data_IF_574105102611
#
_entry.id   IF_574105102611
#
_cell.length_a   1.000
_cell.length_b   1.000
_cell.length_c   1.000
_cell.angle_alpha   90.00
_cell.angle_beta   90.00
_cell.angle_gamma   90.00
#
_symmetry.space_group_name_H-M   'P 1'
#
loop_
_entity.id
_entity.type
_entity.pdbx_description
1 polymer ?
#
# COMPACT_ATOMS: atom_id res chain seq x y z
N UNK A 1 -9.51 -8.52 -15.00
CA UNK A 1 -8.09 -7.68 -14.43
C UNK A 1 -8.73 -7.61 -12.81
N UNK A 2 -10.28 -6.70 -13.06
CA UNK A 2 -10.60 -6.76 -11.73
C UNK A 2 -10.96 -7.72 -11.16
N UNK A 3 -11.52 -8.55 -11.08
CA UNK A 3 -11.73 -9.99 -10.19
C UNK A 3 -10.57 -10.22 -9.66
N UNK A 4 -9.03 -9.90 -10.14
CA UNK A 4 -7.81 -10.16 -9.13
C UNK A 4 -7.20 -8.78 -8.26
N UNK A 5 -8.19 -8.08 -8.13
CA UNK A 5 -7.97 -6.91 -7.55
C UNK A 5 -9.11 -6.91 -6.61
N UNK A 6 -10.09 -7.91 -6.81
CA UNK A 6 -11.52 -8.02 -5.27
C UNK A 6 -10.37 -7.81 -4.04
N UNK A 7 -9.34 -8.30 -4.08
CA UNK A 7 -8.52 -8.79 -2.54
C UNK A 7 -8.89 -7.27 -1.90
N UNK A 8 -8.38 -6.16 -2.28
CA UNK A 8 -8.30 -4.99 -2.20
C UNK A 8 -9.20 -4.35 -1.17
N UNK A 9 -10.91 -5.08 -1.52
CA UNK A 9 -11.82 -4.83 -0.70
C UNK A 9 -11.64 -4.69 0.97
N UNK A 10 -10.59 -5.81 1.15
CA UNK A 10 -9.93 -5.58 2.52
C UNK A 10 -9.51 -4.56 3.33
N UNK A 11 -9.15 -3.54 2.50
CA UNK A 11 -8.60 -2.17 2.76
C UNK A 11 -8.92 -1.00 2.25
N UNK A 12 -9.97 -0.69 1.38
CA UNK A 12 -10.30 0.43 0.51
C UNK A 12 -11.57 -0.34 0.06
N UNK A 13 -12.38 1.21 0.32
CA UNK A 13 -13.46 1.48 -0.12
C UNK A 13 -14.51 1.19 -1.67
N UNK A 14 -15.57 0.42 -1.96
CA UNK A 14 -15.76 0.40 -3.10
C UNK A 14 -15.82 1.53 -4.18
N UNK A 15 -15.86 2.48 -3.46
CA UNK A 15 -15.89 4.12 -4.22
C UNK A 15 -14.71 4.77 -4.89
N UNK A 16 -13.35 3.59 -3.89
CA UNK A 16 -12.00 4.06 -4.17
C UNK A 16 -11.45 2.60 -5.02
N UNK A 17 -12.01 1.58 -5.20
CA UNK A 17 -11.99 0.91 -5.99
C UNK A 17 -12.13 0.96 -7.02
N UNK A 18 -13.45 1.50 -7.18
CA UNK A 18 -13.78 1.97 -8.51
C UNK A 18 -13.22 3.02 -9.14
N UNK A 19 -12.52 4.16 -8.63
CA UNK A 19 -11.65 5.03 -8.73
C UNK A 19 -10.00 4.50 -9.36
N UNK A 20 -10.08 3.55 -8.69
CA UNK A 20 -8.68 3.15 -8.99
C UNK A 20 -8.78 2.18 -10.35
N UNK A 21 -9.65 1.58 -10.18
CA UNK A 21 -9.92 0.59 -11.80
C UNK A 21 -10.09 1.35 -12.73
N UNK A 22 -11.19 2.69 -12.63
CA UNK A 22 -10.83 3.49 -13.97
C UNK A 22 -9.80 4.49 -14.00
N UNK A 23 -8.78 4.65 -13.49
CA UNK A 23 -7.90 5.81 -13.72
C UNK A 23 -7.10 5.70 -14.65
N UNK A 24 -7.18 4.74 -15.85
CA UNK A 24 -6.26 4.59 -16.87
C UNK A 24 -5.12 4.07 -16.54
N UNK A 25 -4.47 4.20 -15.34
CA UNK A 25 -3.16 3.70 -15.18
C UNK A 25 -2.56 2.14 -15.38
N UNK A 26 -2.68 1.45 -15.97
CA UNK A 26 -2.23 0.37 -16.64
C UNK A 26 -1.20 -0.61 -15.52
N UNK A 27 0.41 0.15 -15.59
CA UNK A 27 1.15 0.02 -14.91
C UNK A 27 0.61 -0.14 -13.51
N UNK A 28 0.08 0.25 -12.73
CA UNK A 28 -0.28 1.04 -11.28
C UNK A 28 -0.76 -0.53 -11.07
N UNK A 29 -2.15 -0.79 -11.81
CA UNK A 29 -3.14 -1.97 -11.78
C UNK A 29 -2.27 -3.08 -11.91
N UNK A 30 -1.34 -3.70 -13.13
CA UNK A 30 -0.73 -4.58 -13.34
C UNK A 30 0.18 -4.77 -12.10
N UNK A 31 1.19 -4.03 -10.97
CA UNK A 31 1.68 -3.76 -10.13
C UNK A 31 0.82 -4.56 -8.69
N UNK A 32 -0.28 -3.91 -8.68
CA UNK A 32 -1.40 -4.42 -7.55
C UNK A 32 -1.62 -5.81 -7.81
N UNK A 33 -1.92 -6.33 -8.98
CA UNK A 33 -1.98 -7.72 -9.67
C UNK A 33 -1.20 -8.54 -9.65
N UNK A 34 -0.22 -8.54 -9.94
CA UNK A 34 1.01 -9.13 -10.04
C UNK A 34 1.59 -9.36 -8.77
N UNK A 35 1.71 -8.60 -7.48
CA UNK A 35 2.13 -8.79 -6.33
C UNK A 35 0.95 -8.75 -5.43
N UNK A 36 -0.01 -9.18 -5.29
CA UNK A 36 -1.43 -9.14 -4.08
C UNK A 36 -0.83 -9.60 -2.97
N UNK A 37 0.25 -10.82 -2.85
CA UNK A 37 0.82 -10.96 -1.24
C UNK A 37 0.93 -10.66 -0.95
N UNK A 38 2.19 -9.39 -1.33
CA UNK A 38 2.83 -8.12 -0.91
C UNK A 38 2.16 -7.22 -0.62
N UNK A 39 1.65 -6.61 -1.36
CA UNK A 39 0.53 -5.72 -1.44
C UNK A 39 -0.41 -6.24 0.35
N UNK A 40 -0.86 -7.10 0.52
CA UNK A 40 -1.57 -7.99 1.63
C UNK A 40 -0.87 -7.46 2.73
N UNK A 41 0.44 -8.34 2.91
CA UNK A 41 0.97 -8.15 3.93
C UNK A 41 1.99 -7.36 4.56
N UNK A 42 2.24 -6.26 2.79
CA UNK A 42 2.85 -5.11 3.58
C UNK A 42 1.53 -4.13 3.85
N UNK A 43 0.46 -4.24 4.04
CA UNK A 43 -0.41 -2.99 4.04
C UNK A 43 -1.04 -3.76 5.54
N UNK A 44 -0.66 -4.93 6.17
CA UNK A 44 -1.12 -5.45 7.58
C UNK A 44 -0.41 -5.14 7.99
N UNK A 45 1.40 -5.05 7.26
CA UNK A 45 2.50 -4.68 8.55
C UNK A 45 1.94 -3.09 9.02
N UNK A 46 1.98 -2.27 8.07
CA UNK A 46 1.15 -0.69 8.28
C UNK A 46 0.59 -0.80 9.21
N UNK A 47 -0.29 -1.28 9.17
CA UNK A 47 -1.37 -1.63 9.76
C UNK A 47 -1.08 -1.11 11.78
N UNK A 48 -0.07 -2.95 12.00
CA UNK A 48 0.25 -2.95 12.67
C UNK A 48 1.52 -2.63 13.36
N UNK A 49 1.99 -1.63 12.48
CA UNK A 49 2.74 -0.17 12.42
C UNK A 49 2.41 0.71 13.70
N UNK A 50 0.88 1.29 13.08
CA UNK A 50 0.24 1.80 13.64
C UNK A 50 -0.14 3.25 12.06
N UNK A 51 -0.15 2.96 11.58
CA UNK A 51 -0.75 3.58 9.88
C UNK A 51 -2.21 3.61 9.55
N UNK A 52 -2.95 3.98 10.18
CA UNK A 52 -4.71 4.41 10.20
C UNK A 52 -5.37 4.41 8.49
N UNK A 53 -4.63 5.26 7.70
CA UNK A 53 -5.12 5.62 6.58
C UNK A 53 -4.24 5.10 5.12
N UNK A 54 -5.18 3.29 5.69
CA UNK A 54 -4.42 2.22 4.52
C UNK A 54 -4.81 2.36 2.89
N UNK A 55 -5.86 2.91 2.76
CA UNK A 55 -7.07 3.10 1.84
C UNK A 55 -5.80 4.30 0.86
N UNK A 56 -5.66 5.45 1.57
CA UNK A 56 -4.97 6.37 0.96
C UNK A 56 -3.44 6.30 0.69
N UNK A 57 -2.95 5.06 1.26
CA UNK A 57 -1.55 4.51 1.06
C UNK A 57 -1.64 3.50 -0.38
N UNK A 58 -3.09 2.91 -0.39
CA UNK A 58 -2.96 2.06 -1.38
C UNK A 58 -2.99 2.91 -3.02
N UNK A 59 -3.80 4.08 -2.69
CA UNK A 59 -3.98 5.03 -3.54
C UNK A 59 -2.73 5.61 -4.60
N UNK A 60 -1.70 6.26 -3.55
CA UNK A 60 -0.79 7.42 -3.72
C UNK A 60 0.39 6.56 -3.61
N UNK A 61 0.70 5.48 -2.94
CA UNK A 61 2.01 5.25 -2.22
C UNK A 61 2.43 3.06 -2.75
N UNK A 62 1.66 3.14 -4.18
CA UNK A 62 1.31 1.57 -4.92
C UNK A 62 2.23 1.55 -4.95
N UNK A 63 3.49 2.19 -5.77
CA UNK A 63 4.64 0.82 -6.06
C UNK A 63 5.48 0.46 -4.34
N UNK A 64 5.21 1.39 -3.44
CA UNK A 64 6.16 0.95 -2.12
C UNK A 64 5.40 -0.12 -1.77
N UNK A 65 3.80 0.07 -1.75
CA UNK A 65 3.10 -1.50 -1.09
C UNK A 65 3.16 -2.01 -1.76
N UNK A 66 3.24 -2.14 -3.48
CA UNK A 66 3.78 -3.87 -4.30
C UNK A 66 5.46 -4.35 -4.11
N UNK A 67 5.86 -3.50 -2.98
CA UNK A 67 7.83 -3.81 -3.21
C UNK A 67 7.30 -5.39 -2.63
N UNK A 68 8.37 -6.11 -2.98
CA UNK A 68 8.62 -7.50 -1.81
C UNK A 68 8.80 -6.95 -0.25
N UNK A 69 8.45 -7.89 0.58
CA UNK A 69 7.66 -7.70 2.09
C UNK A 69 9.06 -7.72 2.72
N UNK A 70 10.26 -8.62 2.32
CA UNK A 70 11.47 -8.41 2.93
C UNK A 70 11.91 -7.01 2.65
N UNK A 71 12.02 -6.55 1.50
CA UNK A 71 12.49 -5.11 1.12
C UNK A 71 12.01 -3.99 1.72
N UNK A 72 10.69 -4.25 1.28
CA UNK A 72 9.42 -3.07 2.41
C UNK A 72 9.89 -3.04 4.31
N UNK A 73 10.17 -4.21 4.50
CA UNK A 73 10.66 -4.16 6.22
C UNK A 73 12.20 -3.83 5.98
N UNK A 74 12.71 -3.74 4.95
CA UNK A 74 13.87 -3.47 5.61
C UNK A 74 14.09 -1.64 4.99
N UNK A 75 13.02 -1.57 4.32
CA UNK A 75 13.24 0.40 4.25
C UNK A 75 12.57 0.99 5.24
N UNK A 76 11.74 0.22 6.50
CA UNK A 76 11.23 0.73 7.21
C UNK A 76 11.86 0.63 8.22
N UNK A 77 13.04 -0.32 8.24
CA UNK A 77 13.47 -0.38 9.64
C UNK A 77 15.04 0.51 9.15
N UNK A 78 15.05 1.06 8.10
CA UNK A 78 16.80 1.99 7.25
C UNK A 78 15.90 3.38 7.73
N UNK A 79 14.25 3.91 7.64
CA UNK A 79 13.82 4.56 8.08
C UNK A 79 13.69 4.92 9.27
N UNK A 80 14.19 3.90 10.27
CA UNK A 80 13.88 4.55 11.72
C UNK A 80 15.06 4.30 12.14
N UNK A 81 16.18 4.30 11.58
CA UNK A 81 17.71 4.84 12.20
C UNK A 81 17.55 6.50 12.29
N UNK A 82 16.98 6.88 11.28
CA UNK A 82 16.87 8.74 11.01
C UNK A 82 15.41 9.82 11.77
N UNK A 83 14.54 8.65 11.61
CA UNK A 83 13.38 9.11 11.86
C UNK A 83 12.33 8.34 12.94
N UNK A 84 11.88 9.04 13.90
CA UNK A 84 10.70 8.33 15.18
C UNK A 84 9.86 7.51 13.93
N UNK A 85 9.01 6.74 14.83
CA UNK A 85 7.71 6.31 14.48
C UNK A 85 6.54 7.27 13.75
N UNK A 86 6.12 8.25 14.59
CA UNK A 86 5.23 9.52 13.98
C UNK A 86 5.97 10.05 12.73
N UNK A 87 7.14 10.16 12.39
CA UNK A 87 6.84 10.67 11.40
C UNK A 87 7.01 9.65 10.21
N UNK A 88 7.36 8.51 10.36
CA UNK A 88 7.36 7.33 9.54
C UNK A 88 5.86 7.22 9.21
N UNK A 89 4.73 7.08 10.36
CA UNK A 89 3.67 7.35 9.92
C UNK A 89 3.38 8.31 9.24
N UNK A 90 3.64 9.59 9.29
CA UNK A 90 3.45 10.44 8.23
C UNK A 90 3.76 10.56 7.45
N UNK A 91 5.24 9.86 6.92
CA UNK A 91 5.40 9.98 5.97
C UNK A 91 4.24 8.58 4.48
N UNK A 92 3.94 8.06 5.52
CA UNK A 92 2.80 6.58 4.72
C UNK A 92 1.68 8.00 4.26
N UNK A 93 1.01 8.45 5.67
CA UNK A 93 -0.47 9.39 5.45
C UNK A 93 -0.79 10.50 5.03
N UNK A 94 0.76 11.12 4.34
CA UNK A 94 0.55 12.85 3.93
C UNK A 94 1.05 12.41 2.96
N UNK A 95 1.03 11.97 1.68
CA UNK A 95 0.94 11.80 0.33
C UNK A 95 -0.40 12.54 -0.42
#
# INVERSE_FOLDING_TARGET
>A
MEDKLNYLFKFISYASYEKLINSKNNYLLELLVNNSRNVNLNCLYLIRYGVSDIEKVILTKTEDITKDHDEFIKDIKSLEKNLNKKEIIALYENA
#
